data_IF_183967968699
#
_entry.id   IF_183967968699
#
_cell.length_a   1.000
_cell.length_b   1.000
_cell.length_c   1.000
_cell.angle_alpha   90.00
_cell.angle_beta   90.00
_cell.angle_gamma   90.00
#
_symmetry.space_group_name_H-M   'P 1'
#
loop_
_entity.id
_entity.type
_entity.pdbx_description
1 polymer ?
#
# COMPACT_ATOMS: atom_id res chain seq x y z
N UNK A 1 -6.80 3.85 29.22
CA UNK A 1 -6.76 2.73 28.13
C UNK A 1 -6.98 3.00 27.04
N UNK A 2 -8.31 3.77 26.66
CA UNK A 2 -8.91 4.43 25.48
C UNK A 2 -8.30 5.14 24.67
N UNK A 3 -7.71 6.23 25.35
CA UNK A 3 -6.76 7.25 24.58
C UNK A 3 -5.37 6.46 24.09
N UNK A 4 -5.26 5.62 24.88
CA UNK A 4 -3.27 5.18 23.76
C UNK A 4 -4.41 4.46 22.61
N UNK A 5 -5.11 3.13 22.70
CA UNK A 5 -5.49 2.59 21.63
C UNK A 5 -6.02 3.43 20.49
N UNK A 6 -6.62 5.03 20.58
CA UNK A 6 -7.15 6.11 19.43
C UNK A 6 -5.78 6.27 18.98
N UNK A 7 -4.82 6.40 20.21
CA UNK A 7 -3.26 7.23 19.33
C UNK A 7 -2.91 6.34 18.55
N UNK A 8 -2.90 4.64 19.02
CA UNK A 8 -2.34 3.59 18.42
C UNK A 8 -3.02 3.72 16.83
N UNK A 9 -4.32 3.38 16.87
CA UNK A 9 -5.20 3.74 15.80
C UNK A 9 -4.67 4.29 15.03
N UNK A 10 -4.59 5.72 15.51
CA UNK A 10 -4.14 7.22 14.19
C UNK A 10 -2.90 6.65 13.40
N UNK A 11 -1.69 6.73 14.51
CA UNK A 11 -0.62 5.91 14.11
C UNK A 11 -0.60 4.82 13.20
N UNK A 12 -1.18 4.03 13.03
CA UNK A 12 -1.50 2.43 11.70
C UNK A 12 -1.94 2.52 10.79
N UNK A 13 -3.11 4.27 10.93
CA UNK A 13 -3.87 4.11 9.70
C UNK A 13 -2.83 5.13 9.11
N UNK A 14 -1.87 6.55 9.72
CA UNK A 14 -0.93 7.11 9.24
C UNK A 14 0.27 6.60 8.23
N UNK A 15 0.41 5.37 9.25
CA UNK A 15 1.62 4.84 7.94
C UNK A 15 1.06 4.23 7.26
N UNK A 16 -0.28 3.45 6.99
CA UNK A 16 -0.85 2.48 5.94
C UNK A 16 -1.00 4.19 4.54
N UNK A 17 -1.57 5.31 5.15
CA UNK A 17 -1.73 6.27 4.13
C UNK A 17 -0.51 6.99 3.87
N UNK A 18 0.61 6.77 4.63
CA UNK A 18 2.16 7.13 3.73
C UNK A 18 1.85 6.17 3.25
N UNK A 19 2.19 4.74 3.31
CA UNK A 19 2.59 3.86 2.17
C UNK A 19 1.80 4.07 1.01
N UNK A 20 0.61 3.67 1.34
CA UNK A 20 -0.74 4.27 -0.31
C UNK A 20 -0.03 6.15 -1.17
N UNK A 21 -0.21 7.02 -0.44
CA UNK A 21 0.07 7.75 -1.55
C UNK A 21 1.49 8.10 -1.77
N UNK A 22 2.31 7.27 -0.43
CA UNK A 22 4.31 7.22 -1.00
C UNK A 22 4.40 6.46 -2.18
N UNK A 23 3.30 5.50 -2.69
CA UNK A 23 3.65 3.85 -3.45
C UNK A 23 4.96 4.30 -4.49
N UNK A 24 4.36 5.87 -5.44
CA UNK A 24 5.10 5.48 -6.48
C UNK A 24 6.44 5.68 -6.03
N UNK A 25 6.78 6.52 -4.66
CA UNK A 25 8.35 6.78 -4.45
C UNK A 25 8.72 5.61 -3.98
N UNK A 26 8.64 4.45 -2.78
CA UNK A 26 8.60 3.53 -2.39
C UNK A 26 9.34 2.50 -3.74
N UNK A 27 7.94 1.99 -4.97
CA UNK A 27 8.16 1.46 -6.19
C UNK A 27 9.62 1.59 -6.38
N UNK A 28 9.88 3.24 -6.81
CA UNK A 28 11.09 3.49 -7.30
C UNK A 28 12.58 3.50 -6.29
N UNK A 29 12.38 3.44 -5.35
CA UNK A 29 13.17 3.35 -4.15
C UNK A 29 13.67 2.19 -4.15
N UNK A 30 13.11 1.06 -4.25
CA UNK A 30 13.10 -0.48 -3.84
C UNK A 30 12.95 -1.22 -5.07
N UNK A 31 13.38 -0.41 -6.24
CA UNK A 31 13.24 -1.24 -7.36
C UNK A 31 12.14 -2.30 -7.48
N UNK A 32 10.98 -2.25 -7.23
CA UNK A 32 9.95 -3.36 -7.42
C UNK A 32 9.79 -3.49 -8.46
N UNK A 33 10.03 -3.17 -9.60
CA UNK A 33 8.90 -2.72 -10.74
C UNK A 33 10.17 -4.05 -11.48
N UNK A 34 11.53 -3.95 -11.38
CA UNK A 34 11.60 -5.53 -11.68
C UNK A 34 11.40 -6.66 -11.04
N UNK A 35 10.67 -6.73 -9.88
CA UNK A 35 10.51 -7.47 -9.53
C UNK A 35 8.94 -8.31 -9.64
N UNK A 36 8.33 -7.41 -10.55
CA UNK A 36 6.71 -8.01 -11.07
C UNK A 36 6.90 -8.32 -12.33
N UNK A 37 6.48 -10.28 -11.93
CA UNK A 37 6.03 -10.99 -12.79
C UNK A 37 4.65 -9.93 -13.36
N UNK A 38 4.79 -10.32 -14.86
CA UNK A 38 3.86 -9.54 -16.31
C UNK A 38 3.74 -11.58 -17.35
N UNK A 39 3.42 -12.25 -16.74
CA UNK A 39 3.54 -13.73 -17.48
C UNK A 39 1.70 -13.27 -17.84
N UNK A 40 1.28 -12.66 -17.34
CA UNK A 40 -0.14 -12.36 -17.73
C UNK A 40 -0.96 -11.36 -18.91
N UNK A 41 0.15 -10.40 -18.98
CA UNK A 41 0.49 -9.69 -20.21
C UNK A 41 1.31 -9.97 -21.35
N UNK A 42 1.86 -10.80 -21.71
CA UNK A 42 2.36 -11.50 -22.78
C UNK A 42 2.20 -10.55 -24.07
N UNK A 43 1.41 -9.99 -24.75
CA UNK A 43 0.89 -9.41 -25.83
C UNK A 43 1.42 -7.97 -25.62
N UNK A 44 1.54 -7.36 -24.29
CA UNK A 44 2.45 -6.28 -24.24
C UNK A 44 4.45 -6.49 -24.63
N UNK A 45 4.47 -4.93 -25.21
CA UNK A 45 6.24 -4.94 -25.35
C UNK A 45 6.32 -3.35 -25.32
N UNK A 46 8.04 -3.45 -25.24
CA UNK A 46 8.82 -2.35 -25.12
C UNK A 46 8.13 -1.38 -23.77
N UNK A 47 7.82 -0.32 -24.30
CA UNK A 47 7.40 1.09 -23.43
C UNK A 47 5.73 0.42 -22.65
N UNK A 48 4.95 -0.17 -23.33
CA UNK A 48 3.91 -0.84 -22.71
C UNK A 48 3.90 -1.76 -21.72
N UNK A 49 4.39 -2.40 -21.93
CA UNK A 49 5.16 -3.62 -20.95
C UNK A 49 5.78 -2.88 -19.52
N UNK A 50 6.83 -1.73 -19.98
CA UNK A 50 7.29 -1.08 -18.61
C UNK A 50 6.28 -0.28 -17.99
N UNK A 51 5.03 0.50 -18.61
CA UNK A 51 4.45 1.11 -17.69
C UNK A 51 3.14 0.11 -17.41
N UNK A 52 3.52 -0.65 -17.85
CA UNK A 52 2.31 -1.68 -16.96
C UNK A 52 2.33 -2.07 -15.49
N UNK A 53 4.03 -3.03 -15.68
CA UNK A 53 5.07 -3.09 -14.87
C UNK A 53 4.92 -2.06 -13.64
N UNK A 54 5.22 -0.86 -14.00
CA UNK A 54 5.13 0.23 -12.88
C UNK A 54 3.72 0.37 -12.49
N UNK A 55 2.70 0.45 -13.07
CA UNK A 55 1.56 0.26 -12.51
C UNK A 55 1.14 -0.58 -11.75
N UNK A 56 1.19 -1.95 -12.18
CA UNK A 56 1.04 -3.17 -11.18
C UNK A 56 2.00 -3.42 -10.15
N UNK A 57 3.29 -2.75 -10.08
CA UNK A 57 4.19 -2.27 -8.62
C UNK A 57 3.42 -1.69 -8.30
N UNK A 58 3.09 -0.40 -8.35
CA UNK A 58 2.72 0.80 -7.71
C UNK A 58 1.21 -0.25 -6.89
N UNK A 59 0.24 -0.55 -7.90
CA UNK A 59 -1.07 -1.06 -7.07
C UNK A 59 -0.77 -2.54 -5.97
N UNK A 60 -0.11 -3.13 -5.98
CA UNK A 60 0.60 -3.71 -5.06
C UNK A 60 0.71 -2.83 -3.76
N UNK A 61 1.45 -1.91 -4.12
CA UNK A 61 2.46 -0.62 -2.84
C UNK A 61 1.00 -0.51 -2.09
N UNK A 62 0.36 -0.13 -2.84
CA UNK A 62 -1.15 0.48 -2.48
C UNK A 62 -1.79 -0.08 -1.92
N UNK A 63 -2.18 -1.48 -2.45
CA UNK A 63 -3.32 -2.38 -1.66
C UNK A 63 -2.53 -2.69 -0.15
N UNK A 64 -0.98 -2.90 -0.28
CA UNK A 64 -0.62 -3.42 1.22
C UNK A 64 -0.56 -1.57 2.40
N UNK A 65 -0.64 -0.71 1.67
CA UNK A 65 -0.89 0.79 2.62
C UNK A 65 -2.39 0.47 2.61
N UNK A 66 -3.45 0.24 2.08
CA UNK A 66 -4.71 0.21 2.18
C UNK A 66 -4.83 -1.02 3.67
N UNK A 67 -4.39 -1.80 3.44
CA UNK A 67 -4.43 -3.10 4.52
C UNK A 67 -3.60 -2.69 5.71
N UNK A 68 -2.78 -1.59 5.76
CA UNK A 68 -2.34 -1.09 7.11
C UNK A 68 -3.35 -0.33 7.36
N UNK A 69 -3.88 0.60 6.69
CA UNK A 69 -5.15 1.35 7.22
C UNK A 69 -6.35 0.83 7.44
N UNK A 70 -6.73 -0.16 6.68
CA UNK A 70 -7.79 -1.14 7.73
C UNK A 70 -7.63 -1.66 8.79
N UNK A 71 -6.54 -2.05 9.04
CA UNK A 71 -6.16 -2.61 10.48
C UNK A 71 -6.07 -1.29 11.52
N UNK A 72 -5.81 -0.47 11.40
CA UNK A 72 -5.80 0.97 11.86
C UNK A 72 -7.17 1.46 12.01
N UNK A 73 -8.29 1.11 10.94
CA UNK A 73 -9.31 1.31 11.00
C UNK A 73 -10.19 0.26 12.77
N UNK A 74 -9.70 -0.68 12.15
CA UNK A 74 -10.42 -1.80 13.02
C UNK A 74 -9.81 -1.48 14.26
N UNK A 75 -8.78 -1.53 14.92
CA UNK A 75 -8.29 -0.86 16.05
C UNK A 75 -8.81 -0.10 16.58
N UNK A 76 -9.54 1.17 16.10
CA UNK A 76 -9.99 2.05 16.08
C UNK A 76 -11.45 2.25 16.57
N UNK A 77 -12.22 1.08 15.14
CA UNK A 77 -13.76 0.64 15.81
C UNK A 77 -13.73 0.12 17.55
N UNK A 78 -12.34 -1.28 17.85
CA UNK A 78 -12.28 -1.47 19.47
C UNK A 78 -12.65 -0.47 20.00
N UNK A 79 -12.20 0.53 20.14
CA UNK A 79 -11.39 1.31 20.56
C UNK A 79 -12.66 2.78 21.30
N UNK A 80 -13.74 2.40 20.35
CA UNK A 80 -14.66 3.54 20.10
C UNK A 80 -16.15 2.30 20.75
N UNK A 81 -15.89 1.25 20.65
CA UNK A 81 -17.37 0.51 20.76
C UNK A 81 -16.97 0.24 22.88
N UNK A 82 -15.82 0.46 23.19
CA UNK A 82 -15.50 0.27 24.83
C UNK A 82 -15.39 1.53 25.30
#
# INVERSE_FOLDING_TARGET
MGTLLKITAFIIMGIGAFINYGARLITKRMNLVEKVDASEADELSGEELEKYKETKAIVRVKMMGFLVVLAGILVLFVALKK
#
